data_IF_385763493031
#
_entry.id   IF_385763493031
#
_cell.length_a   1.000
_cell.length_b   1.000
_cell.length_c   1.000
_cell.angle_alpha   90.00
_cell.angle_beta   90.00
_cell.angle_gamma   90.00
#
_symmetry.space_group_name_H-M   'P 1'
#
loop_
_entity.id
_entity.type
_entity.pdbx_description
1 polymer ?
#
# COMPACT_ATOMS: atom_id res chain seq x y z
N UNK A 1 19.52 -9.05 -3.95
CA UNK A 1 18.12 -8.84 -3.59
C UNK A 1 17.84 -7.40 -3.64
N UNK A 2 16.97 -6.88 -4.71
CA UNK A 2 16.95 -5.26 -4.23
C UNK A 2 15.67 -4.84 -3.74
N UNK A 3 16.04 -4.01 -2.55
CA UNK A 3 15.07 -3.16 -1.97
C UNK A 3 14.26 -2.29 -1.94
N UNK A 4 13.90 -2.13 -3.11
CA UNK A 4 12.73 -1.30 -3.98
C UNK A 4 11.73 -1.23 -3.74
N UNK A 5 11.19 -2.89 -4.00
CA UNK A 5 9.79 -3.05 -3.10
C UNK A 5 9.49 -2.93 -1.79
N UNK A 6 10.74 -2.94 -0.47
CA UNK A 6 10.34 -2.68 1.09
C UNK A 6 10.37 -1.74 0.49
N UNK A 7 10.83 -0.84 0.35
CA UNK A 7 11.28 0.95 0.31
C UNK A 7 10.01 1.75 0.09
N UNK A 8 9.70 1.21 -1.40
CA UNK A 8 8.18 1.78 -1.22
C UNK A 8 7.16 1.67 -1.07
N UNK A 9 6.99 0.27 -0.36
CA UNK A 9 5.88 -0.59 0.51
C UNK A 9 6.27 0.34 1.68
N UNK A 10 7.06 0.58 2.73
CA UNK A 10 7.15 1.22 4.06
C UNK A 10 6.85 2.64 3.35
N UNK A 11 7.31 3.49 2.66
CA UNK A 11 6.88 4.86 2.37
C UNK A 11 5.31 5.25 1.92
N UNK A 12 4.62 4.24 1.37
CA UNK A 12 3.05 4.33 1.17
C UNK A 12 2.66 3.76 2.60
N UNK A 13 3.21 3.25 3.04
CA UNK A 13 2.41 2.88 4.33
C UNK A 13 2.57 4.05 5.38
N UNK A 14 3.61 4.82 5.23
CA UNK A 14 3.69 5.68 5.90
C UNK A 14 3.20 7.10 5.84
N UNK A 15 2.69 7.09 4.36
CA UNK A 15 1.95 7.95 3.39
C UNK A 15 0.61 7.83 3.90
N UNK A 16 0.64 6.80 4.10
CA UNK A 16 -1.41 6.25 4.51
C UNK A 16 -1.62 6.62 5.99
N UNK A 17 -0.37 5.89 6.79
CA UNK A 17 -0.79 6.72 7.98
C UNK A 17 -0.95 8.48 8.31
N UNK A 18 -0.03 9.53 7.79
CA UNK A 18 0.08 10.61 8.07
C UNK A 18 -1.08 11.10 7.28
N UNK A 19 -1.50 10.91 6.09
CA UNK A 19 -2.66 11.03 5.28
C UNK A 19 -3.94 11.12 6.04
N UNK A 20 -3.99 10.09 6.99
CA UNK A 20 -5.68 9.41 8.33
C UNK A 20 -5.19 10.47 8.90
N UNK A 21 -3.93 10.57 9.88
CA UNK A 21 -3.67 11.93 10.45
C UNK A 21 -4.16 13.08 10.56
N UNK A 22 -4.05 13.60 9.21
CA UNK A 22 -4.50 14.68 8.89
C UNK A 22 -5.98 14.69 8.35
N UNK A 23 -6.90 14.13 8.30
CA UNK A 23 -8.12 13.41 8.09
C UNK A 23 -8.41 13.52 6.51
N UNK A 24 -7.63 12.82 5.54
CA UNK A 24 -7.63 12.36 4.49
C UNK A 24 -7.56 10.69 4.47
N UNK A 25 -7.79 10.14 3.58
CA UNK A 25 -8.57 9.09 3.40
C UNK A 25 -7.44 8.85 1.79
N UNK A 26 -7.25 7.44 1.96
CA UNK A 26 -6.19 6.94 0.98
C UNK A 26 -7.01 5.05 0.96
N UNK A 27 -6.30 5.02 -0.53
CA UNK A 27 -6.55 3.43 -0.91
C UNK A 27 -5.79 2.68 -1.14
N UNK A 28 -5.09 1.37 -0.81
CA UNK A 28 -3.48 0.54 -1.43
C UNK A 28 -4.40 -0.20 -2.53
N UNK A 29 -3.81 0.40 -3.55
CA UNK A 29 -4.22 0.24 -5.02
C UNK A 29 -2.45 -0.88 -5.45
N UNK A 30 -3.09 -1.97 -5.55
CA UNK A 30 -1.83 -3.25 -6.10
C UNK A 30 -2.62 -4.15 -7.49
N UNK A 31 -4.06 -3.80 -7.61
CA UNK A 31 -4.10 -4.46 -8.50
C UNK A 31 -4.08 -3.22 -9.59
N UNK A 32 -3.26 -3.24 -10.62
CA UNK A 32 -3.46 -2.48 -11.96
C UNK A 32 -2.14 -3.30 -12.96
N UNK A 33 -2.30 -2.63 -14.08
CA UNK A 33 -1.43 -3.32 -14.95
C UNK A 33 -0.19 -2.07 -15.45
N UNK A 34 0.83 -2.81 -14.68
CA UNK A 34 1.82 -1.91 -14.81
C UNK A 34 2.16 -0.90 -16.37
N UNK A 35 2.05 -1.84 -17.30
CA UNK A 35 2.33 -1.26 -18.82
C UNK A 35 1.58 -0.09 -18.97
N UNK A 36 0.16 -0.22 -18.57
CA UNK A 36 -0.96 0.91 -18.86
C UNK A 36 -0.56 2.39 -18.63
N UNK A 37 -0.19 1.77 -16.52
CA UNK A 37 0.75 3.09 -15.81
C UNK A 37 1.81 3.54 -16.79
N UNK A 38 2.68 3.25 -17.09
CA UNK A 38 3.85 3.81 -17.72
C UNK A 38 3.42 4.32 -18.96
N UNK A 39 2.47 4.21 -20.03
CA UNK A 39 1.94 4.56 -21.03
C UNK A 39 1.16 6.26 -20.47
N UNK A 40 0.42 6.09 -19.38
CA UNK A 40 -0.16 7.01 -19.32
C UNK A 40 0.46 7.92 -18.44
N UNK A 41 1.49 7.48 -17.32
CA UNK A 41 2.53 8.41 -17.18
C UNK A 41 3.72 8.63 -17.77
N UNK A 42 4.06 8.33 -18.70
CA UNK A 42 5.45 8.35 -19.58
C UNK A 42 6.61 7.93 -18.95
N UNK A 43 6.32 6.81 -18.29
CA UNK A 43 7.56 6.23 -17.23
C UNK A 43 8.15 5.11 -17.93
N UNK A 44 9.63 5.71 -17.56
CA UNK A 44 11.01 4.80 -18.19
C UNK A 44 10.76 3.56 -18.06
N UNK A 45 11.12 2.15 -19.21
CA UNK A 45 10.94 0.79 -18.75
C UNK A 45 11.55 -0.05 -17.48
N UNK A 46 12.36 0.92 -17.04
CA UNK A 46 13.82 0.52 -15.69
C UNK A 46 13.18 1.10 -14.80
N UNK A 47 11.83 1.65 -14.56
CA UNK A 47 11.21 2.18 -13.07
C UNK A 47 10.35 1.58 -13.22
N UNK A 48 10.19 0.81 -11.84
CA UNK A 48 9.03 -0.06 -11.06
C UNK A 48 8.12 0.80 -10.67
N UNK A 49 6.43 0.18 -10.99
CA UNK A 49 5.47 0.95 -10.44
C UNK A 49 5.45 -0.26 -9.17
N UNK A 50 5.48 0.45 -8.00
CA UNK A 50 5.15 -0.57 -7.25
C UNK A 50 3.87 -0.59 -6.27
N UNK A 51 3.04 0.64 -6.22
CA UNK A 51 1.86 0.87 -5.86
C UNK A 51 1.62 1.98 -5.92
N UNK A 52 -0.20 2.13 -5.64
CA UNK A 52 -0.51 3.19 -6.31
C UNK A 52 -2.07 3.67 -4.97
N UNK A 53 -2.14 4.82 -4.86
CA UNK A 53 -3.09 5.10 -3.65
C UNK A 53 -3.75 6.51 -4.31
N UNK A 54 -5.09 6.66 -4.14
CA UNK A 54 -5.69 7.57 -4.11
C UNK A 54 -5.38 8.61 -3.17
N UNK A 55 -5.26 9.97 -2.95
CA UNK A 55 -5.33 10.60 -1.51
C UNK A 55 -6.89 12.01 -2.09
N UNK A 56 -7.32 12.21 -0.53
CA UNK A 56 -8.33 13.21 -0.83
C UNK A 56 -8.87 13.02 0.53
N UNK A 57 -10.06 13.90 0.68
CA UNK A 57 -11.06 13.54 1.73
C UNK A 57 -12.45 12.85 1.83
N UNK A 58 -11.88 12.13 2.51
CA UNK A 58 -13.25 10.90 2.36
C UNK A 58 -14.90 11.32 2.47
N UNK A 59 -15.65 10.75 1.27
CA UNK A 59 -17.36 10.71 1.58
C UNK A 59 -17.74 10.29 2.42
N UNK A 60 -16.53 8.89 2.88
CA UNK A 60 -16.98 8.19 3.41
C UNK A 60 -16.28 7.40 4.86
N UNK A 61 -16.99 6.75 5.76
CA UNK A 61 -15.86 6.31 6.95
C UNK A 61 -16.99 4.70 6.78
N UNK A 62 -15.75 3.50 6.41
CA UNK A 62 -16.79 1.91 6.23
C UNK A 62 -16.16 1.75 7.48
N UNK A 63 -16.95 0.83 7.83
CA UNK A 63 -16.59 -0.23 9.35
C UNK A 63 -15.39 -0.66 9.33
N UNK A 64 -14.79 -1.20 10.29
CA UNK A 64 -13.37 -1.66 10.11
C UNK A 64 -13.48 -3.37 10.17
N UNK A 65 -12.67 -3.90 9.09
CA UNK A 65 -13.15 -5.01 8.39
C UNK A 65 -11.88 -6.16 9.87
N UNK A 66 -12.71 -7.32 10.30
CA UNK A 66 -12.34 -8.11 11.49
C UNK A 66 -10.35 -8.69 10.62
N UNK A 67 -9.70 -8.53 11.63
CA UNK A 67 -8.32 -8.82 11.26
C UNK A 67 -8.20 -10.55 12.12
N UNK A 68 -6.76 -11.18 11.77
CA UNK A 68 -6.90 -12.78 11.81
C UNK A 68 -6.52 -12.50 13.69
N UNK A 69 -7.09 -13.39 14.54
CA UNK A 69 -6.34 -13.15 16.26
C UNK A 69 -5.00 -13.22 16.35
N UNK A 70 -4.52 -12.12 16.98
CA UNK A 70 -2.71 -12.66 17.35
C UNK A 70 -2.23 -14.00 17.46
N UNK A 71 -2.90 -14.89 18.15
CA UNK A 71 -2.65 -16.26 18.24
C UNK A 71 -2.60 -17.07 16.96
N UNK A 72 -3.21 -16.65 16.05
CA UNK A 72 -2.86 -16.90 14.22
C UNK A 72 -1.75 -16.64 13.62
N UNK A 73 -1.17 -15.44 14.20
CA UNK A 73 -0.15 -14.74 13.35
C UNK A 73 1.32 -14.97 14.15
N UNK A 74 1.25 -15.11 15.20
CA UNK A 74 1.90 -15.12 16.42
C UNK A 74 3.22 -16.12 16.52
N UNK A 75 4.10 -16.45 15.55
CA UNK A 75 4.73 -17.97 16.27
C UNK A 75 6.02 -17.12 17.01
N UNK A 76 6.22 -18.05 18.22
CA UNK A 76 7.24 -17.99 19.16
C UNK A 76 8.52 -19.15 18.31
N UNK A 77 9.95 -18.89 18.37
CA UNK A 77 10.79 -19.65 18.13
C UNK A 77 11.02 -20.59 17.13
N UNK A 78 9.68 -21.46 16.30
CA UNK A 78 9.59 -21.80 15.46
C UNK A 78 8.48 -21.79 14.33
N UNK A 79 8.05 -21.68 13.20
CA UNK A 79 7.18 -21.45 12.09
C UNK A 79 6.73 -22.79 12.50
N UNK A 80 4.92 -22.84 12.38
CA UNK A 80 4.58 -24.38 12.56
C UNK A 80 3.51 -24.28 10.87
#
# INVERSE_FOLDING_TARGET
>A
MSSHVIDASIAIDYLTLMAHAVCLGTCWIAWFKEDNVHEVLSIPEDVRVIAMTPLGYPDEIPERIPRKNLEDLVVYDRYQ
#
